data_IF_387543234967
#
_entry.id   IF_387543234967
#
_cell.length_a   1.000
_cell.length_b   1.000
_cell.length_c   1.000
_cell.angle_alpha   90.00
_cell.angle_beta   90.00
_cell.angle_gamma   90.00
#
_symmetry.space_group_name_H-M   'P 1'
#
loop_
_entity.id
_entity.type
_entity.pdbx_description
1 polymer ?
#
# COMPACT_ATOMS: atom_id res chain seq x y z
N UNK A 1 -13.32 -4.54 -7.34
CA UNK A 1 -14.24 -5.03 -6.52
C UNK A 1 -13.19 -5.11 -5.02
N UNK A 2 -12.33 -5.95 -4.89
CA UNK A 2 -11.56 -6.99 -3.93
C UNK A 2 -10.42 -6.26 -3.28
N UNK A 3 -9.86 -5.32 -3.82
CA UNK A 3 -8.67 -4.22 -3.53
C UNK A 3 -9.16 -2.67 -3.00
N UNK A 4 -10.89 -2.64 -3.48
CA UNK A 4 -11.38 -1.70 -2.83
C UNK A 4 -11.41 -0.43 -3.85
N UNK A 5 -10.54 -0.24 -5.07
CA UNK A 5 -10.41 0.26 -6.10
C UNK A 5 -11.85 0.97 -6.96
N UNK A 6 -12.57 -0.38 -7.12
CA UNK A 6 -14.06 -0.35 -7.87
C UNK A 6 -14.99 -1.15 -6.72
N UNK A 7 -16.38 -0.72 -7.23
CA UNK A 7 -17.67 -0.87 -6.30
C UNK A 7 -18.01 -1.92 -6.90
N UNK A 8 -18.67 -2.94 -6.18
CA UNK A 8 -19.69 -3.56 -6.91
C UNK A 8 -21.20 -3.88 -6.82
N UNK A 9 -22.01 -3.78 -8.15
CA UNK A 9 -23.07 -3.22 -8.50
C UNK A 9 -24.37 -4.69 -7.09
N UNK A 10 -23.72 -5.53 -6.63
CA UNK A 10 -24.34 -7.00 -6.13
C UNK A 10 -23.39 -7.80 -5.41
N UNK A 11 -23.97 -8.67 -4.23
CA UNK A 11 -23.57 -9.47 -3.27
C UNK A 11 -22.88 -8.85 -2.43
N UNK A 12 -22.18 -9.29 -1.30
CA UNK A 12 -21.14 -8.77 -0.33
C UNK A 12 -20.08 -9.40 -0.36
N UNK A 13 -19.05 -7.88 0.53
CA UNK A 13 -17.81 -7.99 0.16
C UNK A 13 -17.54 -8.16 1.60
N UNK A 14 -16.87 -9.11 2.93
CA UNK A 14 -16.96 -9.49 4.31
C UNK A 14 -15.22 -9.30 3.83
N UNK A 15 -14.90 -8.45 5.00
CA UNK A 15 -13.45 -8.09 5.75
C UNK A 15 -13.45 -8.23 7.19
N UNK A 16 -12.32 -9.33 7.39
CA UNK A 16 -12.85 -9.52 9.26
C UNK A 16 -13.86 -8.89 9.70
N UNK A 17 -14.88 -10.46 9.15
CA UNK A 17 -16.20 -10.35 9.72
C UNK A 17 -17.06 -9.26 9.54
N UNK A 18 -16.65 -8.00 9.19
CA UNK A 18 -17.86 -6.49 8.78
C UNK A 18 -17.67 -6.58 7.02
N UNK A 19 -19.02 -6.30 7.18
CA UNK A 19 -19.78 -6.40 5.45
C UNK A 19 -18.74 -4.76 5.14
N UNK A 20 -18.31 -4.68 3.96
CA UNK A 20 -18.25 -3.34 2.90
C UNK A 20 -19.01 -2.71 2.83
N UNK A 21 -20.47 -2.87 2.70
CA UNK A 21 -21.90 -2.08 2.26
C UNK A 21 -21.49 -1.29 3.58
N UNK A 22 -21.50 -1.29 4.73
CA UNK A 22 -21.09 -0.27 5.74
C UNK A 22 -19.96 1.01 5.62
N UNK A 23 -18.68 0.25 5.27
CA UNK A 23 -17.86 0.96 5.38
C UNK A 23 -17.88 2.48 4.58
N UNK A 24 -17.52 3.75 6.12
CA UNK A 24 -17.07 5.00 5.36
C UNK A 24 -15.81 5.06 4.40
N UNK A 25 -16.14 6.12 3.90
CA UNK A 25 -14.74 6.54 3.03
C UNK A 25 -13.23 6.35 4.05
N UNK A 26 -13.73 6.29 5.20
CA UNK A 26 -12.10 6.40 6.25
C UNK A 26 -11.92 5.07 6.38
N UNK A 27 -12.82 4.43 6.63
CA UNK A 27 -12.69 2.86 6.61
C UNK A 27 -12.39 1.97 5.06
N UNK A 28 -12.48 2.38 4.12
CA UNK A 28 -11.96 2.14 2.71
C UNK A 28 -10.63 2.51 2.72
N UNK A 29 -9.95 3.96 2.90
CA UNK A 29 -8.92 4.12 3.32
C UNK A 29 -7.87 3.68 4.33
N UNK A 30 -8.64 3.05 5.24
CA UNK A 30 -8.01 2.42 6.21
C UNK A 30 -7.61 0.75 5.69
N UNK A 31 -8.58 -0.12 4.92
CA UNK A 31 -8.51 -0.90 4.63
C UNK A 31 -7.65 -1.05 3.47
N UNK A 32 -7.23 -0.23 1.91
CA UNK A 32 -7.01 0.13 1.12
C UNK A 32 -4.95 0.33 1.85
N UNK A 33 -5.03 1.22 3.35
CA UNK A 33 -3.36 1.65 3.71
C UNK A 33 -3.06 0.48 4.48
N UNK A 34 -3.77 -0.97 4.85
CA UNK A 34 -3.42 -1.64 6.13
C UNK A 34 -3.62 -3.05 5.52
N UNK A 35 -4.37 -3.47 4.64
CA UNK A 35 -4.51 -4.87 4.28
C UNK A 35 -4.43 -5.61 2.42
N UNK A 36 -4.04 -4.19 2.25
CA UNK A 36 -4.20 -4.31 0.40
C UNK A 36 -2.82 -3.57 -0.13
N UNK A 37 -1.79 -5.10 -0.59
CA UNK A 37 -0.75 -4.44 -1.22
C UNK A 37 -1.00 -4.97 -2.66
N UNK A 38 -0.53 -3.59 -3.78
CA UNK A 38 -0.88 -3.97 -5.16
C UNK A 38 0.60 -3.96 -5.64
N UNK A 39 0.57 -5.19 -6.99
CA UNK A 39 1.37 -5.33 -7.65
C UNK A 39 0.84 -5.31 -9.57
N UNK A 40 1.40 -4.70 -9.85
CA UNK A 40 0.84 -4.49 -11.20
C UNK A 40 1.53 -4.51 -12.41
N UNK A 41 0.92 -5.40 -13.50
CA UNK A 41 1.76 -5.87 -15.03
C UNK A 41 2.81 -4.79 -15.34
N UNK A 42 2.08 -3.78 -15.40
CA UNK A 42 3.18 -2.48 -16.14
C UNK A 42 3.41 -1.23 -14.94
N UNK A 43 4.90 -1.28 -14.32
CA UNK A 43 5.26 -0.46 -13.56
C UNK A 43 4.62 0.94 -12.97
N UNK A 44 3.63 0.65 -12.55
CA UNK A 44 3.04 2.08 -11.73
C UNK A 44 3.90 2.64 -11.26
N UNK A 45 5.61 2.92 -11.45
CA UNK A 45 6.26 3.73 -10.73
C UNK A 45 6.28 5.38 -10.59
N UNK A 46 6.37 5.81 -9.86
CA UNK A 46 6.50 7.27 -10.03
C UNK A 46 7.84 7.62 -10.66
N UNK A 47 8.14 7.96 -12.01
CA UNK A 47 9.53 7.59 -12.95
C UNK A 47 10.53 9.36 -12.38
N UNK A 48 9.96 9.59 -11.56
CA UNK A 48 10.96 11.30 -10.90
C UNK A 48 11.44 10.85 -9.15
N UNK A 49 10.98 9.98 -8.71
CA UNK A 49 11.64 9.56 -7.56
C UNK A 49 12.20 8.20 -7.71
N UNK A 50 13.22 8.22 -6.86
CA UNK A 50 14.41 6.73 -6.68
C UNK A 50 13.53 5.52 -6.46
N UNK A 51 13.92 4.84 -6.20
CA UNK A 51 13.26 3.31 -5.61
C UNK A 51 13.05 3.58 -4.29
N UNK A 52 14.10 4.22 -3.13
CA UNK A 52 13.60 4.00 -1.59
C UNK A 52 12.72 5.57 -1.53
N UNK A 53 12.43 6.47 -2.26
CA UNK A 53 11.49 7.24 -2.43
C UNK A 53 9.84 6.65 -2.73
N UNK A 54 9.91 6.06 -3.54
CA UNK A 54 8.88 5.13 -4.30
C UNK A 54 8.30 4.58 -2.75
N UNK A 55 9.24 3.76 -2.53
CA UNK A 55 8.74 2.80 -0.86
C UNK A 55 8.26 3.57 0.59
N UNK A 56 9.17 4.64 0.72
CA UNK A 56 9.09 5.85 1.88
C UNK A 56 7.80 6.51 1.57
N UNK A 57 7.17 6.13 0.46
CA UNK A 57 5.80 7.28 -0.22
C UNK A 57 4.83 6.46 0.43
N UNK A 58 5.03 5.09 0.21
CA UNK A 58 4.17 4.09 0.37
C UNK A 58 3.62 3.81 2.17
N UNK A 59 5.23 4.48 3.13
CA UNK A 59 5.13 3.76 4.27
C UNK A 59 4.74 5.37 4.94
N UNK A 60 4.96 6.95 3.95
CA UNK A 60 4.25 7.93 4.87
C UNK A 60 2.76 7.55 4.83
N UNK A 61 1.88 7.10 4.10
CA UNK A 61 0.77 7.18 3.80
C UNK A 61 0.04 6.37 4.71
N UNK A 62 0.76 5.41 5.66
CA UNK A 62 0.26 4.57 6.92
C UNK A 62 0.84 5.19 7.78
N UNK A 63 1.16 6.00 7.68
CA UNK A 63 1.53 7.59 9.01
C UNK A 63 2.75 6.62 10.05
N UNK A 64 3.17 5.97 9.32
CA UNK A 64 4.88 5.65 10.10
C UNK A 64 5.53 6.79 10.45
N UNK A 65 6.56 6.80 11.32
CA UNK A 65 7.20 8.05 12.04
C UNK A 65 8.44 7.70 10.79
N UNK A 66 9.21 8.69 10.06
CA UNK A 66 10.49 9.20 9.71
C UNK A 66 11.74 7.91 10.11
N UNK A 67 12.09 8.02 11.33
CA UNK A 67 12.74 7.38 11.56
C UNK A 67 12.89 5.54 11.44
N UNK A 68 11.53 5.03 11.62
CA UNK A 68 10.94 4.04 11.28
C UNK A 68 10.86 3.25 10.10
N UNK A 69 10.37 4.55 8.94
CA UNK A 69 10.52 4.39 7.56
C UNK A 69 11.97 4.51 6.71
N UNK A 70 12.52 5.27 8.05
CA UNK A 70 14.28 4.85 7.07
C UNK A 70 14.59 2.83 7.20
N UNK A 71 14.54 2.79 8.36
CA UNK A 71 14.67 0.90 8.79
C UNK A 71 13.70 0.08 7.98
N UNK A 72 12.63 0.34 7.55
CA UNK A 72 12.19 -0.28 6.86
C UNK A 72 12.07 -0.41 5.71
N UNK A 73 12.56 0.77 4.85
CA UNK A 73 13.20 0.90 3.20
C UNK A 73 14.24 0.23 3.26
N UNK A 74 15.04 0.23 4.15
CA UNK A 74 16.35 -0.77 3.94
C UNK A 74 15.96 -2.07 4.02
N UNK A 75 15.32 -2.42 5.30
CA UNK A 75 14.88 -4.05 4.99
C UNK A 75 13.81 -4.28 3.71
N UNK A 76 13.05 -3.35 3.43
CA UNK A 76 12.33 -4.06 2.35
C UNK A 76 13.55 -3.77 0.92
N UNK A 77 14.56 -2.93 0.88
CA UNK A 77 15.30 -3.41 -0.11
C UNK A 77 15.83 -4.63 0.18
N UNK A 78 16.59 -5.12 1.29
CA UNK A 78 17.46 -6.09 1.50
C UNK A 78 15.81 -7.64 0.83
N UNK A 79 15.09 -7.07 1.28
CA UNK A 79 13.93 -8.42 1.50
C UNK A 79 13.79 -8.69 -0.39
N UNK A 80 13.68 -7.76 -1.06
CA UNK A 80 13.48 -7.77 -2.31
C UNK A 80 14.50 -7.58 -3.19
N UNK A 81 15.86 -8.02 -2.69
CA UNK A 81 17.58 -8.08 -3.09
C UNK A 81 17.53 -6.49 -3.79
N UNK A 82 17.26 -5.34 -3.94
CA UNK A 82 17.30 -4.20 -4.44
C UNK A 82 18.10 -3.46 -3.20
N UNK A 83 19.31 -3.69 -2.64
CA UNK A 83 20.10 -2.82 -1.94
C UNK A 83 21.01 -2.16 -2.47
N UNK A 84 21.39 -2.39 -3.84
CA UNK A 84 22.43 -1.81 -4.61
C UNK A 84 21.58 -0.35 -5.51
N UNK A 85 20.16 -0.41 -5.24
CA UNK A 85 20.08 0.28 -6.25
C UNK A 85 18.61 1.75 -5.29
N UNK A 86 19.48 2.53 -4.13
CA UNK A 86 18.62 2.66 -3.41
C UNK A 86 18.40 4.27 -4.03
N UNK A 87 18.83 4.76 -4.93
CA UNK A 87 18.81 5.94 -6.08
C UNK A 87 18.62 5.94 -6.90
#
# INVERSE_FOLDING_TARGET
MIGGLDSYDQGELIINNKSTKEYSRYEWDTYRNTYIGFVFQEFNNINRLTVSENIELALKLQKINKREIKKRVKHILELVELQEYHD
#
